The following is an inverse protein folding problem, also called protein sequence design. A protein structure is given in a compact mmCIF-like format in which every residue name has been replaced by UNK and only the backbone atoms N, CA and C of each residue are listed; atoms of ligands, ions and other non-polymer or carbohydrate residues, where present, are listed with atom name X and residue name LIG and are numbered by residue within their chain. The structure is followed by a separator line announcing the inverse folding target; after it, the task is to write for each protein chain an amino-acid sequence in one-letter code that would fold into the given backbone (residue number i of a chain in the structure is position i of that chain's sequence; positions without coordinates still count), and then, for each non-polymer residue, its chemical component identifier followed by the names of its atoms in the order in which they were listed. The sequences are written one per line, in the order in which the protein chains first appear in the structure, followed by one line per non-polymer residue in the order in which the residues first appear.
data_IF_208703963568
#
_entry.id   IF_208703963568
#
_cell.length_a   1.000
_cell.length_b   1.000
_cell.length_c   1.000
_cell.angle_alpha   90.00
_cell.angle_beta   90.00
_cell.angle_gamma   90.00
#
_symmetry.space_group_name_H-M   'P 1'
#
loop_
_entity.id
_entity.type
_entity.pdbx_description
1 polymer ?
#
# COMPACT_ATOMS: atom_id res chain seq x y z
N UNK A 1 -37.36 -4.12 57.82
CA UNK A 1 -36.34 -4.12 57.14
C UNK A 1 -36.13 -4.85 56.11
N UNK A 2 -36.24 -4.44 54.93
CA UNK A 2 -35.99 -5.30 53.85
C UNK A 2 -34.59 -4.36 53.16
N UNK A 3 -33.75 -5.51 52.84
CA UNK A 3 -32.33 -5.30 52.22
C UNK A 3 -32.62 -5.35 50.92
N UNK A 4 -32.06 -4.42 49.70
CA UNK A 4 -32.24 -4.77 48.83
C UNK A 4 -31.09 -5.64 47.56
N UNK A 5 -31.41 -6.14 47.21
CA UNK A 5 -30.66 -7.01 46.59
C UNK A 5 -30.34 -6.41 45.18
N UNK A 6 -28.84 -5.57 44.76
CA UNK A 6 -28.45 -5.05 43.73
C UNK A 6 -28.07 -6.37 42.44
N UNK A 7 -28.82 -6.34 41.59
CA UNK A 7 -28.30 -6.75 39.81
C UNK A 7 -27.60 -5.84 39.63
N UNK A 8 -25.92 -6.16 39.50
CA UNK A 8 -24.77 -6.43 38.95
C UNK A 8 -25.10 -6.79 37.43
N UNK A 9 -25.88 -6.03 36.24
CA UNK A 9 -25.52 -6.62 35.12
C UNK A 9 -24.20 -6.17 34.58
N UNK A 10 -23.55 -7.26 33.95
CA UNK A 10 -22.14 -6.76 33.71
C UNK A 10 -22.28 -6.41 32.22
N UNK A 11 -21.88 -4.87 31.86
CA UNK A 11 -21.52 -3.91 30.72
C UNK A 11 -20.76 -4.83 30.00
N UNK A 12 -21.62 -5.27 28.88
CA UNK A 12 -20.75 -5.76 27.67
C UNK A 12 -20.14 -4.29 27.13
N UNK A 13 -18.86 -4.39 26.94
CA UNK A 13 -17.77 -3.33 26.24
C UNK A 13 -18.14 -4.74 25.16
N UNK A 14 -18.64 -3.52 24.36
CA UNK A 14 -18.62 -4.53 22.63
C UNK A 14 -17.18 -3.47 22.47
N UNK A 15 -16.45 -4.36 22.67
CA UNK A 15 -14.72 -3.91 21.44
C UNK A 15 -15.35 -4.06 20.24
N UNK A 16 -15.81 -2.97 19.17
CA UNK A 16 -15.38 -2.98 17.97
C UNK A 16 -14.86 -2.80 17.34
N UNK A 17 -13.47 -4.26 17.74
CA UNK A 17 -12.20 -3.76 16.62
C UNK A 17 -12.62 -4.50 15.50
N UNK A 18 -12.87 -3.20 14.92
CA UNK A 18 -13.26 -3.17 13.08
C UNK A 18 -11.76 -3.41 12.62
N UNK A 19 -11.40 -4.61 12.56
CA UNK A 19 -10.43 -5.10 11.85
C UNK A 19 -10.18 -4.31 10.76
N UNK A 20 -8.67 -3.28 10.65
CA UNK A 20 -8.80 -2.44 9.76
C UNK A 20 -8.90 -3.23 8.45
N UNK A 21 -9.23 -2.02 7.17
CA UNK A 21 -9.38 -2.29 5.73
C UNK A 21 -8.28 -2.56 5.37
N UNK A 22 -8.16 -3.52 3.95
CA UNK A 22 -6.99 -3.44 3.15
C UNK A 22 -6.46 -2.50 2.41
N UNK A 23 -7.27 -1.42 2.32
CA UNK A 23 -6.62 -0.01 1.43
C UNK A 23 -7.08 0.84 1.86
N UNK A 24 -5.89 1.72 1.54
CA UNK A 24 -5.19 2.74 2.12
C UNK A 24 -4.49 3.77 1.04
N UNK A 25 -4.20 4.73 1.85
CA UNK A 25 -3.84 6.07 0.43
C UNK A 25 -2.40 6.58 1.03
N UNK A 26 -1.58 7.15 0.25
CA UNK A 26 -0.22 7.71 -0.05
C UNK A 26 -0.72 8.82 0.79
N UNK A 27 -0.10 9.56 1.77
CA UNK A 27 0.14 10.59 1.73
C UNK A 27 1.47 11.32 2.60
N UNK A 28 1.79 12.35 1.36
CA UNK A 28 3.30 12.85 1.22
C UNK A 28 2.64 13.90 2.00
N UNK A 29 3.53 14.08 3.35
CA UNK A 29 3.59 15.49 4.21
C UNK A 29 4.00 16.72 3.49
N UNK A 30 5.25 16.62 3.06
CA UNK A 30 5.92 18.22 2.61
C UNK A 30 5.45 18.38 1.41
N UNK A 31 4.24 17.84 0.82
CA UNK A 31 3.70 18.34 -0.54
C UNK A 31 3.45 20.19 -0.15
N UNK A 32 3.93 20.79 -1.34
CA UNK A 32 3.74 22.83 -1.03
C UNK A 32 1.82 22.55 -1.55
N UNK A 33 1.67 23.67 -0.53
CA UNK A 33 -0.05 23.85 -0.64
C UNK A 33 -0.76 22.84 0.39
N UNK A 34 -0.45 21.95 0.76
CA UNK A 34 -1.36 20.88 1.42
C UNK A 34 -2.12 21.76 2.74
N UNK A 35 -3.25 21.39 3.07
CA UNK A 35 -4.00 21.67 4.06
C UNK A 35 -3.39 21.40 5.42
N UNK A 36 -3.73 22.20 6.46
CA UNK A 36 -3.21 21.92 7.55
C UNK A 36 -3.65 19.95 8.14
N UNK A 37 -2.72 19.49 8.51
CA UNK A 37 -2.73 17.59 8.94
C UNK A 37 -3.57 17.60 9.75
N UNK A 38 -4.50 17.69 10.59
CA UNK A 38 -5.53 17.66 11.42
C UNK A 38 -6.53 17.87 10.66
N UNK A 39 -7.11 18.89 9.69
CA UNK A 39 -8.34 18.43 8.85
C UNK A 39 -7.60 17.38 7.52
N UNK A 40 -6.81 17.39 6.89
CA UNK A 40 -6.66 15.81 6.22
C UNK A 40 -7.00 14.85 7.34
N UNK A 41 -6.44 14.34 8.39
CA UNK A 41 -7.11 13.42 8.90
C UNK A 41 -8.43 13.39 9.47
N UNK A 42 -9.08 14.47 9.28
CA UNK A 42 -10.34 14.81 9.69
C UNK A 42 -11.39 13.97 8.72
N UNK A 43 -10.66 14.79 7.31
CA UNK A 43 -11.39 14.03 6.46
C UNK A 43 -11.39 12.83 6.14
N UNK A 44 -9.79 12.28 6.38
CA UNK A 44 -9.45 10.13 6.15
C UNK A 44 -9.92 9.67 7.01
N UNK A 45 -10.72 10.12 8.04
CA UNK A 45 -11.68 9.24 9.29
C UNK A 45 -13.12 9.54 8.32
N UNK A 46 -13.46 10.54 7.92
CA UNK A 46 -14.60 10.68 7.57
C UNK A 46 -15.17 10.33 6.54
N UNK A 47 -13.86 10.01 5.32
CA UNK A 47 -14.40 9.18 4.29
C UNK A 47 -13.61 7.64 4.53
N UNK A 48 -13.67 7.23 5.63
CA UNK A 48 -13.83 5.87 5.90
C UNK A 48 -12.11 4.79 5.57
N UNK A 49 -10.98 6.14 5.40
CA UNK A 49 -9.81 5.54 5.55
C UNK A 49 -9.12 4.86 6.36
N UNK A 50 -8.97 3.92 6.41
CA UNK A 50 -8.09 3.29 7.80
C UNK A 50 -6.50 2.83 7.81
N UNK A 51 -5.78 2.83 6.31
CA UNK A 51 -4.94 3.03 6.40
C UNK A 51 -4.12 4.42 5.68
N UNK A 52 -2.85 4.75 6.17
CA UNK A 52 -2.19 5.70 5.57
C UNK A 52 -0.39 5.17 5.66
N UNK A 53 -0.04 5.19 4.16
CA UNK A 53 1.32 5.25 4.44
C UNK A 53 1.85 6.72 4.17
N UNK A 54 3.18 7.17 5.12
CA UNK A 54 3.25 8.65 4.90
C UNK A 54 4.49 8.70 4.71
N UNK A 55 5.03 9.46 4.03
CA UNK A 55 5.92 9.60 2.74
C UNK A 55 6.55 11.03 3.46
N UNK A 56 8.10 11.29 3.73
CA UNK A 56 8.59 12.45 4.68
C UNK A 56 7.97 12.68 5.50
N UNK A 57 7.34 11.79 6.64
CA UNK A 57 6.73 12.50 7.88
C UNK A 57 7.36 13.35 8.58
N UNK A 58 6.89 14.38 9.56
CA UNK A 58 7.75 15.43 10.89
C UNK A 58 6.34 15.23 11.65
N UNK A 59 6.69 15.59 12.73
CA UNK A 59 6.30 15.20 14.52
C UNK A 59 5.00 15.67 14.53
N UNK A 60 4.52 16.82 14.10
CA UNK A 60 3.48 17.55 14.26
C UNK A 60 2.22 17.06 12.97
N UNK A 61 2.86 16.55 11.96
CA UNK A 61 1.69 15.82 11.24
C UNK A 61 1.85 14.52 11.22
N UNK A 62 2.54 13.72 11.95
CA UNK A 62 2.79 12.45 12.70
C UNK A 62 1.19 12.30 14.09
N UNK A 63 1.66 13.66 14.45
CA UNK A 63 0.68 13.46 15.92
C UNK A 63 -0.53 14.59 15.56
N UNK A 64 -1.38 14.12 14.09
CA UNK A 64 -2.39 14.69 14.04
C UNK A 64 -2.97 13.62 13.70
N UNK A 65 -2.77 12.48 13.69
CA UNK A 65 -3.26 11.15 13.94
C UNK A 65 -3.35 10.31 15.25
N UNK A 66 -3.02 10.92 15.86
CA UNK A 66 -3.62 10.93 17.84
C UNK A 66 -4.61 10.24 18.14
N UNK A 67 -5.07 9.63 18.78
CA UNK A 67 -6.42 9.08 19.14
C UNK A 67 -7.82 8.85 17.82
N UNK A 68 -6.81 8.50 16.49
CA UNK A 68 -7.29 8.01 15.54
C UNK A 68 -7.37 6.39 15.49
N UNK A 69 -8.58 6.10 14.46
CA UNK A 69 -7.97 4.44 14.57
C UNK A 69 -7.42 4.40 13.26
N UNK A 70 -6.67 4.93 11.99
CA UNK A 70 -5.61 4.94 11.33
C UNK A 70 -4.73 4.24 11.50
N UNK A 71 -4.65 3.77 10.65
CA UNK A 71 -2.79 2.39 11.02
C UNK A 71 -2.00 2.98 10.52
N UNK A 72 -0.73 3.75 10.36
CA UNK A 72 0.05 4.11 9.66
C UNK A 72 1.44 2.96 9.61
N UNK A 73 1.67 3.53 7.88
CA UNK A 73 3.18 3.01 7.29
C UNK A 73 3.47 4.18 7.42
N UNK A 74 5.34 4.30 8.32
CA UNK A 74 6.31 5.60 8.16
C UNK A 74 7.08 5.18 7.23
N UNK A 75 7.15 5.56 5.95
CA UNK A 75 8.45 5.88 4.97
C UNK A 75 9.36 6.37 5.50
N UNK A 76 10.88 5.94 5.20
CA UNK A 76 11.63 6.65 5.79
C UNK A 76 13.08 6.82 4.30
N UNK A 77 13.11 8.30 4.09
CA UNK A 77 13.85 8.91 3.06
C UNK A 77 15.02 7.91 2.65
N UNK A 78 15.47 7.49 1.43
CA UNK A 78 16.46 6.84 0.91
C UNK A 78 17.96 7.72 1.60
N UNK A 79 17.92 8.86 1.96
CA UNK A 79 19.21 10.14 2.89
C UNK A 79 19.40 9.40 3.75
N UNK A 80 18.58 8.71 4.90
CA UNK A 80 18.92 8.15 6.11
C UNK A 80 19.57 6.84 6.56
N UNK A 81 19.74 6.06 4.92
CA UNK A 81 19.90 4.34 4.84
C UNK A 81 21.59 4.09 5.51
N UNK A 82 22.35 4.76 4.46
CA UNK A 82 23.61 4.82 5.32
C UNK A 82 24.11 5.10 6.63
N UNK A 83 23.16 6.01 7.29
CA UNK A 83 23.68 6.46 8.54
C UNK A 83 22.88 5.38 9.96
N UNK A 84 21.55 4.71 9.47
CA UNK A 84 20.86 3.98 9.86
C UNK A 84 22.00 2.39 9.85
N UNK A 85 22.03 2.29 8.50
CA UNK A 85 23.68 1.16 8.63
C UNK A 85 24.71 1.03 9.44
N UNK A 86 25.30 1.95 9.71
CA UNK A 86 26.37 2.22 10.10
C UNK A 86 26.36 2.97 11.80
N UNK A 87 25.39 3.47 12.04
CA UNK A 87 24.88 4.38 13.42
C UNK A 87 24.09 4.10 14.24
N UNK A 88 24.45 2.64 14.96
CA UNK A 88 23.00 2.15 15.90
C UNK A 88 22.74 3.41 17.04
N UNK A 89 23.18 4.02 17.34
CA UNK A 89 22.61 5.26 18.39
C UNK A 89 21.53 6.38 17.25
N UNK A 90 22.29 6.76 15.93
CA UNK A 90 21.56 7.68 15.13
C UNK A 90 19.87 6.63 14.86
N UNK A 91 19.83 5.70 14.65
CA UNK A 91 19.00 4.53 14.55
C UNK A 91 17.60 4.89 15.74
N UNK A 92 18.47 4.87 17.30
CA UNK A 92 17.61 4.91 18.32
C UNK A 92 17.05 6.33 18.23
N UNK A 93 17.92 7.65 17.95
CA UNK A 93 17.57 8.74 18.22
C UNK A 93 16.77 8.80 16.86
N UNK A 94 16.16 8.34 15.79
CA UNK A 94 15.10 8.09 14.80
C UNK A 94 14.21 7.52 15.23
N UNK A 95 14.22 6.43 15.84
CA UNK A 95 12.97 5.77 16.31
C UNK A 95 12.36 6.64 17.50
N UNK A 96 13.09 7.21 18.34
CA UNK A 96 12.44 7.94 19.64
C UNK A 96 12.24 9.18 19.25
N UNK A 97 12.70 10.10 18.36
CA UNK A 97 12.19 11.05 17.66
C UNK A 97 10.47 11.27 16.69
N UNK A 98 10.65 10.05 15.61
CA UNK A 98 9.73 9.71 15.06
C UNK A 98 8.53 8.48 15.33
N UNK A 99 8.59 7.50 16.26
CA UNK A 99 8.13 6.28 16.22
C UNK A 99 7.26 6.32 17.77
N UNK A 100 7.99 6.83 18.46
CA UNK A 100 7.38 6.58 20.19
C UNK A 100 6.73 7.96 20.92
N UNK A 101 5.26 7.81 19.24
CA UNK A 101 3.85 8.38 19.79
C UNK A 101 3.11 8.42 20.58
N UNK A 102 2.22 8.60 21.65
CA UNK A 102 1.55 8.22 22.75
C UNK A 102 -0.27 7.95 21.68
N UNK A 103 -0.57 6.86 21.47
CA UNK A 103 -2.25 6.32 21.44
C UNK A 103 -1.65 6.47 19.47
N UNK A 104 -0.88 6.42 18.87
CA UNK A 104 -0.92 6.20 17.19
C UNK A 104 -0.45 4.94 17.24
N UNK A 105 -1.01 4.43 16.09
CA UNK A 105 -1.29 2.95 15.77
C UNK A 105 -0.17 3.07 14.14
N UNK A 106 0.89 2.24 14.82
CA UNK A 106 1.83 2.02 13.52
C UNK A 106 2.04 0.93 13.28
N UNK A 107 1.71 0.41 12.04
CA UNK A 107 2.40 -1.07 11.64
C UNK A 107 3.81 -1.95 11.10
N UNK A 108 3.84 -0.58 10.06
CA UNK A 108 4.90 -0.91 9.45
C UNK A 108 6.14 0.52 9.69
N UNK A 109 7.24 0.28 9.41
CA UNK A 109 8.63 1.12 9.02
C UNK A 109 9.15 0.70 7.33
N UNK A 110 8.70 1.51 6.08
CA UNK A 110 9.28 1.34 4.96
C UNK A 110 10.52 2.06 4.86
N UNK A 111 11.51 1.49 4.89
CA UNK A 111 13.31 2.28 5.16
C UNK A 111 13.77 2.40 3.25
N UNK A 112 13.28 3.29 2.90
CA UNK A 112 13.74 4.02 1.59
C UNK A 112 12.99 3.14 0.36
N UNK A 113 12.62 3.81 -0.77
CA UNK A 113 11.93 4.12 -2.00
C UNK A 113 12.72 3.46 -3.24
N UNK A 114 12.47 2.35 -3.73
CA UNK A 114 13.17 2.26 -5.15
C UNK A 114 14.59 2.18 -5.57
N UNK A 115 15.28 1.78 -4.09
CA UNK A 115 16.40 1.58 -3.94
C UNK A 115 17.56 0.78 -4.95
N UNK A 116 16.90 -0.45 -5.29
CA UNK A 116 17.38 -0.95 -6.56
C UNK A 116 17.23 -0.86 -8.02
N UNK A 117 16.68 1.00 -8.01
CA UNK A 117 17.20 1.54 -9.59
C UNK A 117 18.41 1.74 -9.53
N UNK A 118 18.74 2.24 -11.04
CA UNK A 118 19.92 2.36 -11.39
C UNK A 118 20.09 3.68 -10.78
N UNK A 119 19.47 4.74 -10.23
CA UNK A 119 19.45 5.85 -9.76
C UNK A 119 20.37 5.55 -8.17
N UNK A 120 20.04 4.85 -7.68
CA UNK A 120 19.60 4.66 -5.98
C UNK A 120 20.67 3.58 -5.68
N UNK A 121 21.57 3.00 -6.87
CA UNK A 121 21.78 1.30 -6.32
C UNK A 121 23.28 1.39 -5.25
N UNK A 122 24.05 2.56 -5.39
CA UNK A 122 24.96 2.83 -4.25
C UNK A 122 24.39 2.88 -3.12
N UNK A 123 23.24 2.56 -2.41
CA UNK A 123 22.62 2.38 -1.35
C UNK A 123 22.33 0.96 -0.99
N UNK A 124 21.99 0.04 -1.89
CA UNK A 124 21.59 -1.11 -1.97
C UNK A 124 22.38 -2.13 -1.06
N UNK A 125 23.94 -1.76 -0.71
CA UNK A 125 24.70 -2.46 0.39
C UNK A 125 24.46 -2.21 2.01
N UNK A 126 24.02 -1.08 2.40
CA UNK A 126 23.51 -0.78 3.74
C UNK A 126 22.21 -0.93 3.74
N UNK A 127 21.45 -1.32 2.75
CA UNK A 127 19.71 -1.47 3.05
C UNK A 127 19.12 -2.32 3.95
N UNK A 128 19.67 -3.47 3.47
CA UNK A 128 19.98 -4.54 5.00
C UNK A 128 20.21 -4.51 5.81
N UNK A 129 21.34 -3.66 6.00
CA UNK A 129 22.07 -3.39 7.60
C UNK A 129 21.11 -2.37 8.64
N UNK A 130 20.50 -1.48 7.99
CA UNK A 130 19.74 -0.55 8.26
C UNK A 130 18.15 -1.00 8.56
N UNK A 131 17.71 -1.79 7.54
CA UNK A 131 16.64 -2.66 7.86
C UNK A 131 16.90 -3.32 9.34
N UNK A 132 17.82 -4.01 9.22
CA UNK A 132 17.93 -4.99 10.76
C UNK A 132 18.49 -4.21 11.80
N UNK A 133 19.06 -3.16 11.90
CA UNK A 133 19.44 -2.23 12.70
C UNK A 133 17.75 -1.54 13.54
N UNK A 134 17.20 -0.96 12.74
CA UNK A 134 15.93 -0.59 13.05
C UNK A 134 15.28 -1.69 13.78
N UNK A 135 14.95 -3.11 13.32
CA UNK A 135 14.48 -3.78 13.83
C UNK A 135 14.93 -4.39 15.54
N UNK A 136 16.48 -4.54 15.76
CA UNK A 136 16.96 -4.52 16.70
C UNK A 136 16.23 -3.41 17.81
N UNK A 137 16.78 -2.48 17.26
CA UNK A 137 16.51 -0.83 18.22
C UNK A 137 14.82 -1.07 18.48
N UNK A 138 14.13 -1.63 17.47
CA UNK A 138 12.18 -1.62 17.94
C UNK A 138 11.93 -2.50 19.27
N UNK A 139 12.62 -3.99 18.71
CA UNK A 139 12.47 -4.87 19.70
C UNK A 139 13.05 -4.55 21.76
N UNK A 140 13.86 -3.50 21.37
CA UNK A 140 14.35 -3.10 22.65
C UNK A 140 13.39 -2.13 23.31
N UNK A 141 12.66 -0.76 22.43
CA UNK A 141 12.19 0.26 22.67
C UNK A 141 10.65 -0.64 22.60
N UNK A 142 9.98 -1.34 22.05
CA UNK A 142 8.47 -1.57 21.84
C UNK A 142 8.14 -3.17 21.97
N UNK A 143 7.29 -3.28 22.68
CA UNK A 143 6.13 -4.78 22.71
C UNK A 143 5.43 -5.33 21.79
N UNK A 144 5.76 -4.61 20.51
CA UNK A 144 4.84 -4.62 19.61
C UNK A 144 5.74 -5.21 18.03
N UNK A 145 4.69 -5.79 17.45
CA UNK A 145 5.42 -6.58 15.61
C UNK A 145 5.09 -5.23 15.03
N UNK A 146 6.22 -4.48 14.89
CA UNK A 146 6.12 -3.66 13.98
C UNK A 146 6.98 -4.31 12.77
N UNK A 147 6.67 -4.14 11.68
CA UNK A 147 6.72 -4.27 10.41
C UNK A 147 7.82 -3.51 9.86
N UNK A 148 9.50 -4.34 9.27
CA UNK A 148 10.39 -3.05 8.91
C UNK A 148 10.75 -3.98 7.54
N UNK A 149 10.57 -3.05 6.44
CA UNK A 149 10.45 -3.37 4.91
C UNK A 149 10.95 -2.18 3.69
N UNK A 150 11.39 -2.53 3.03
CA UNK A 150 11.57 -1.47 1.45
C UNK A 150 10.61 -1.29 0.55
N UNK A 151 10.37 -0.62 0.37
CA UNK A 151 9.54 -0.36 -1.02
C UNK A 151 10.02 -0.45 -2.31
N UNK A 152 10.06 -1.26 -3.21
CA UNK A 152 10.53 -1.30 -4.19
C UNK A 152 9.85 -1.31 -5.53
N UNK A 153 10.49 -0.93 -6.61
CA UNK A 153 9.37 -0.97 -8.07
C UNK A 153 9.37 -2.28 -8.89
N UNK A 154 8.66 -2.69 -9.24
CA UNK A 154 7.94 -3.63 -10.05
C UNK A 154 9.09 -3.60 -11.51
N UNK A 155 9.50 -2.55 -12.07
CA UNK A 155 10.45 -2.74 -12.77
C UNK A 155 11.75 -3.40 -12.47
N UNK A 156 11.87 -3.80 -10.99
CA UNK A 156 13.06 -5.21 -10.68
C UNK A 156 12.60 -6.21 -11.50
N UNK A 157 11.42 -6.59 -11.84
CA UNK A 157 10.76 -8.12 -12.10
C UNK A 157 11.12 -8.12 -13.93
N UNK A 158 12.47 -8.77 -14.56
CA UNK A 158 12.61 -8.92 -16.01
C UNK A 158 12.72 -10.43 -16.42
N UNK A 159 12.02 -11.30 -17.21
CA UNK A 159 10.69 -10.58 -17.46
C UNK A 159 9.88 -11.00 -16.44
N UNK A 160 8.46 -10.11 -16.73
CA UNK A 160 7.66 -9.82 -15.98
C UNK A 160 5.95 -10.59 -16.36
N UNK A 161 6.17 -10.83 -17.41
CA UNK A 161 4.84 -11.55 -17.82
C UNK A 161 5.32 -12.84 -19.12
N UNK A 162 4.51 -13.38 -18.84
CA UNK A 162 3.55 -14.32 -18.50
C UNK A 162 3.66 -14.66 -17.04
N UNK A 163 2.67 -14.10 -15.90
CA UNK A 163 3.14 -13.96 -14.38
C UNK A 163 3.98 -15.48 -14.30
N UNK A 164 3.66 -16.30 -14.36
CA UNK A 164 4.78 -17.15 -14.06
C UNK A 164 5.54 -17.75 -14.29
N UNK A 165 6.24 -17.24 -15.46
CA UNK A 165 7.56 -16.66 -15.78
C UNK A 165 8.80 -15.73 -15.09
N UNK A 166 7.89 -14.32 -14.43
CA UNK A 166 8.36 -13.27 -13.86
C UNK A 166 9.32 -13.90 -12.96
N UNK A 167 10.36 -13.47 -13.17
CA UNK A 167 12.02 -13.09 -12.05
C UNK A 167 11.93 -12.21 -11.94
N UNK A 168 12.70 -11.27 -10.69
CA UNK A 168 13.86 -10.88 -10.50
C UNK A 168 14.70 -10.55 -11.42
N UNK A 169 15.33 -8.98 -11.65
CA UNK A 169 16.85 -8.73 -12.35
C UNK A 169 17.63 -9.36 -11.51
N UNK A 170 18.75 -10.67 -12.27
CA UNK A 170 19.80 -11.55 -11.88
C UNK A 170 20.75 -10.40 -11.41
N UNK A 171 21.22 -9.04 -11.85
CA UNK A 171 21.71 -8.03 -11.20
C UNK A 171 21.62 -7.78 -9.76
N UNK A 172 20.56 -7.96 -8.93
CA UNK A 172 20.26 -7.49 -8.15
C UNK A 172 19.29 -8.90 -7.09
N UNK A 173 18.96 -9.33 -8.04
CA UNK A 173 18.25 -11.00 -7.23
C UNK A 173 19.39 -11.86 -6.24
N UNK A 174 19.90 -12.10 -6.62
CA UNK A 174 21.51 -12.95 -5.39
C UNK A 174 21.62 -12.04 -4.40
N UNK A 175 22.26 -10.97 -4.75
CA UNK A 175 22.79 -10.17 -4.07
C UNK A 175 22.00 -9.46 -2.74
N UNK A 176 20.90 -8.72 -3.00
CA UNK A 176 20.09 -7.88 -2.74
C UNK A 176 19.28 -8.95 -2.11
N UNK A 177 18.08 -9.07 -3.41
CA UNK A 177 16.86 -9.07 -2.89
C UNK A 177 16.27 -10.62 -2.64
N UNK A 178 17.45 -11.56 -2.65
CA UNK A 178 17.53 -12.91 -1.36
C UNK A 178 17.84 -12.96 -0.01
N UNK A 179 18.71 -12.24 0.48
CA UNK A 179 18.83 -11.69 1.80
C UNK A 179 17.86 -11.06 1.97
N UNK A 180 17.35 -9.98 1.55
CA UNK A 180 16.27 -8.90 1.96
C UNK A 180 15.07 -9.98 2.71
N UNK A 181 14.48 -11.06 1.24
CA UNK A 181 13.33 -11.83 1.52
C UNK A 181 13.75 -12.90 2.23
N UNK A 182 14.83 -13.27 2.69
CA UNK A 182 15.14 -14.25 3.74
C UNK A 182 15.14 -13.77 5.28
N UNK A 183 15.43 -12.54 5.60
CA UNK A 183 15.27 -11.62 6.32
C UNK A 183 13.51 -11.53 6.97
N UNK A 184 12.89 -11.38 5.95
CA UNK A 184 11.04 -10.93 5.80
C UNK A 184 10.71 -12.08 6.35
N UNK A 185 11.09 -13.45 5.23
CA UNK A 185 10.12 -14.52 5.98
C UNK A 185 10.85 -15.06 7.57
N UNK A 186 11.92 -14.87 8.14
CA UNK A 186 12.33 -15.01 9.17
C UNK A 186 12.04 -14.30 10.47
N UNK A 187 11.16 -13.05 9.93
CA UNK A 187 10.54 -12.00 10.77
C UNK A 187 9.50 -11.75 10.45
N UNK A 188 8.40 -12.55 9.72
CA UNK A 188 7.52 -12.79 9.12
C UNK A 188 7.08 -11.51 9.02
N UNK A 189 7.86 -10.50 8.54
CA UNK A 189 7.66 -9.73 7.52
C UNK A 189 7.06 -9.51 6.11
N UNK A 190 6.13 -8.39 5.56
CA UNK A 190 5.87 -8.51 4.03
C UNK A 190 7.23 -7.48 3.26
N UNK A 191 6.67 -8.02 2.00
CA UNK A 191 7.35 -7.69 0.71
C UNK A 191 6.73 -6.46 0.20
N UNK A 192 6.99 -5.07 0.12
CA UNK A 192 6.62 -4.08 0.03
C UNK A 192 6.69 -4.12 -1.60
N UNK A 193 5.70 -3.85 -2.60
CA UNK A 193 6.34 -3.56 -3.73
C UNK A 193 5.19 -2.34 -4.29
N UNK A 194 5.64 -1.27 -5.74
CA UNK A 194 4.68 -0.21 -5.95
C UNK A 194 4.23 -1.12 -7.33
N UNK A 195 3.19 -1.05 -8.02
CA UNK A 195 3.01 -1.53 -9.04
C UNK A 195 2.03 -0.68 -9.79
N UNK A 196 2.19 0.18 -11.11
CA UNK A 196 1.66 0.99 -11.80
C UNK A 196 1.18 0.55 -13.06
N UNK A 197 -0.01 -0.20 -13.35
CA UNK A 197 -0.69 -0.60 -14.60
C UNK A 197 -0.67 0.37 -15.47
N UNK A 198 -1.04 1.78 -15.24
CA UNK A 198 -0.67 2.90 -16.25
C UNK A 198 0.25 3.23 -16.67
N UNK A 199 1.24 2.47 -16.20
CA UNK A 199 2.84 2.22 -16.95
C UNK A 199 2.57 1.20 -18.32
N UNK A 200 1.72 0.33 -18.07
CA UNK A 200 1.82 -1.26 -18.65
C UNK A 200 0.41 -0.88 -19.97
N UNK A 201 -0.46 0.01 -19.84
CA UNK A 201 -2.08 -0.50 -19.92
C UNK A 201 -1.87 -0.69 -21.65
N UNK A 202 -1.44 0.03 -22.41
CA UNK A 202 -0.84 -0.11 -23.91
C UNK A 202 -0.34 -1.60 -23.99
N UNK A 203 0.43 -2.13 -23.26
CA UNK A 203 0.66 -3.40 -24.27
C UNK A 203 -0.44 -4.56 -23.85
N UNK A 204 -1.47 -3.83 -23.68
CA UNK A 204 -2.84 -5.12 -23.50
C UNK A 204 -3.33 -5.42 -22.17
N UNK A 205 -4.47 -5.59 -21.99
CA UNK A 205 -5.38 -5.81 -20.38
C UNK A 205 -5.27 -6.79 -20.17
N UNK A 206 -5.86 -8.13 -21.49
CA UNK A 206 -6.12 -9.34 -21.16
C UNK A 206 -4.77 -10.43 -21.44
N UNK A 207 -4.85 -11.36 -20.51
CA UNK A 207 -3.39 -11.98 -20.14
C UNK A 207 -3.53 -13.72 -20.23
N UNK A 208 -3.30 -14.45 -20.62
CA UNK A 208 -3.51 -15.81 -20.55
C UNK A 208 -2.43 -16.57 -20.30
N UNK A 209 -1.97 -16.65 -18.90
CA UNK A 209 -0.55 -17.65 -18.75
C UNK A 209 -0.59 -18.85 -19.39
N UNK A 210 0.28 -18.80 -20.13
CA UNK A 210 0.54 -20.16 -21.06
C UNK A 210 0.86 -21.34 -20.12
N UNK A 211 1.68 -21.46 -18.97
CA UNK A 211 2.14 -22.34 -18.67
C UNK A 211 0.94 -22.84 -17.50
N UNK A 212 0.26 -22.04 -16.91
CA UNK A 212 -1.27 -22.33 -15.22
C UNK A 212 -2.25 -21.93 -16.48
N UNK A 213 -2.49 -21.78 -17.34
CA UNK A 213 -3.77 -21.54 -18.17
C UNK A 213 -4.42 -20.73 -17.14
N UNK A 214 -4.06 -19.80 -16.03
CA UNK A 214 -4.77 -18.49 -16.04
C UNK A 214 -4.85 -17.52 -16.44
N UNK A 215 -6.16 -17.08 -16.29
CA UNK A 215 -6.59 -15.82 -16.90
C UNK A 215 -6.97 -14.67 -15.93
N UNK A 216 -5.74 -13.53 -16.25
CA UNK A 216 -5.57 -12.21 -15.98
C UNK A 216 -7.13 -11.29 -16.62
N UNK A 217 -7.82 -10.75 -16.14
CA UNK A 217 -8.30 -9.65 -16.93
C UNK A 217 -8.57 -8.25 -16.68
N UNK A 218 -7.45 -8.13 -15.25
CA UNK A 218 -6.61 -6.56 -15.02
C UNK A 218 -5.34 -7.17 -15.31
N UNK A 219 -4.60 -5.83 -15.11
CA UNK A 219 -3.03 -6.04 -15.13
C UNK A 219 -2.10 -5.91 -13.66
N UNK A 220 -3.64 -5.06 -12.39
CA UNK A 220 -3.06 -5.18 -11.50
C UNK A 220 -2.52 -6.61 -10.66
N UNK A 221 -3.52 -7.50 -10.82
CA UNK A 221 -3.14 -8.87 -10.61
C UNK A 221 -2.52 -9.78 -11.74
N UNK A 222 -2.32 -9.30 -12.71
CA UNK A 222 -1.08 -10.12 -13.44
C UNK A 222 0.38 -9.33 -12.70
N UNK A 223 0.47 -7.89 -12.58
CA UNK A 223 1.69 -7.92 -11.39
C UNK A 223 1.69 -8.38 -10.17
N UNK A 224 0.83 -8.52 -9.42
CA UNK A 224 0.82 -8.87 -8.10
C UNK A 224 0.93 -10.58 -8.19
N UNK A 225 0.77 -11.40 -9.15
CA UNK A 225 1.07 -12.50 -9.57
C UNK A 225 2.49 -12.62 -9.96
N UNK A 226 2.52 -12.20 -10.57
CA UNK A 226 4.14 -11.75 -11.11
C UNK A 226 4.79 -11.52 -10.31
N UNK A 227 4.91 -10.73 -9.49
CA UNK A 227 5.87 -10.18 -7.99
C UNK A 227 5.88 -11.47 -6.93
N UNK A 228 4.91 -12.37 -6.85
CA UNK A 228 4.66 -13.71 -6.09
C UNK A 228 5.28 -14.95 -6.43
N UNK A 229 5.39 -14.85 -8.16
CA UNK A 229 6.37 -15.98 -8.66
C UNK A 229 7.91 -15.51 -8.76
N UNK A 230 8.45 -14.23 -8.85
CA UNK A 230 9.59 -13.68 -8.62
C UNK A 230 10.22 -14.07 -7.18
N UNK A 231 9.52 -14.04 -6.66
CA UNK A 231 9.89 -14.27 -4.96
C UNK A 231 10.21 -15.85 -4.54
N UNK A 232 9.19 -16.11 -5.32
CA UNK A 232 8.70 -17.88 -5.71
C UNK A 232 9.91 -18.21 -6.07
N UNK A 233 10.58 -17.66 -6.96
CA UNK A 233 12.14 -18.56 -7.83
C UNK A 233 12.97 -18.06 -6.77
N UNK A 234 13.04 -17.07 -5.73
CA UNK A 234 14.09 -17.13 -4.76
C UNK A 234 13.83 -17.71 -3.67
N UNK A 235 12.42 -18.66 -3.18
CA UNK A 235 12.38 -19.38 -2.58
C UNK A 235 11.40 -18.98 -1.73
N UNK A 236 10.71 -17.91 -1.70
CA UNK A 236 10.33 -17.02 -0.68
C UNK A 236 8.43 -16.78 -0.99
N UNK A 237 7.98 -17.76 -1.50
CA UNK A 237 6.42 -17.61 -2.02
C UNK A 237 5.83 -16.76 -1.26
N UNK A 238 6.13 -17.57 0.50
CA UNK A 238 5.12 -17.15 1.12
C UNK A 238 5.48 -15.84 2.08
N UNK A 239 6.13 -14.87 1.94
CA UNK A 239 6.67 -14.21 2.24
C UNK A 239 5.09 -12.86 2.09
N UNK A 240 4.57 -12.69 2.58
CA UNK A 240 3.22 -11.59 2.32
C UNK A 240 3.86 -10.15 1.00
N UNK A 241 2.53 -10.09 0.79
CA UNK A 241 2.81 -8.92 -0.86
C UNK A 241 1.91 -7.79 0.23
N UNK A 242 2.51 -6.59 0.36
CA UNK A 242 2.00 -5.30 0.45
C UNK A 242 2.19 -4.54 -0.82
N UNK A 243 1.33 -3.82 -1.40
CA UNK A 243 1.35 -3.01 -2.85
C UNK A 243 1.36 -1.90 -1.95
N UNK A 244 2.60 -1.30 -2.01
CA UNK A 244 3.34 -0.03 -1.37
C UNK A 244 2.67 1.57 -2.15
N UNK A 245 2.32 1.22 -3.37
CA UNK A 245 1.74 2.42 -3.96
C UNK A 245 0.99 1.78 -5.31
N UNK A 246 0.00 2.39 -5.85
CA UNK A 246 -0.62 1.94 -7.23
C UNK A 246 -1.85 3.13 -7.52
N UNK A 247 -2.30 3.40 -8.70
CA UNK A 247 -2.76 4.50 -9.21
C UNK A 247 -3.15 4.56 -10.45
N UNK A 248 -3.71 5.77 -11.08
CA UNK A 248 -3.77 6.41 -12.18
C UNK A 248 -4.25 8.14 -12.11
N UNK A 249 -2.93 8.75 -13.11
CA UNK A 249 -3.20 10.01 -13.03
C UNK A 249 -4.34 10.26 -13.84
N UNK A 250 -4.78 12.01 -13.10
CA UNK A 250 -5.86 12.35 -13.50
C UNK A 250 -5.57 13.32 -15.08
N UNK A 251 -4.41 13.68 -15.17
CA UNK A 251 -4.17 14.74 -16.62
C UNK A 251 -2.54 14.42 -17.00
N UNK A 252 -2.71 14.12 -17.70
CA UNK A 252 -1.39 13.65 -18.55
C UNK A 252 -1.14 14.25 -20.05
N UNK A 253 -2.01 15.61 -20.52
CA UNK A 253 -1.83 16.47 -21.30
C UNK A 253 -1.55 15.48 -22.80
N UNK A 254 -1.73 15.84 -24.04
CA UNK A 254 -1.45 15.37 -25.00
C UNK A 254 -1.02 14.31 -25.69
N UNK A 255 0.37 13.69 -24.77
CA UNK A 255 0.65 12.93 -24.91
C UNK A 255 0.39 11.38 -24.48
N UNK A 256 -0.33 11.80 -23.38
CA UNK A 256 -1.35 10.64 -22.14
C UNK A 256 -2.42 10.79 -21.69
N UNK A 257 -3.30 10.77 -23.53
CA UNK A 257 -4.68 11.32 -23.34
C UNK A 257 -5.76 10.05 -21.78
N UNK A 258 -4.69 8.60 -21.59
CA UNK A 258 -5.08 7.97 -21.02
C UNK A 258 -5.78 8.96 -19.61
N UNK A 259 -4.35 9.46 -19.17
CA UNK A 259 -4.47 10.04 -17.84
C UNK A 259 -5.27 11.09 -18.00
N UNK A 260 -6.11 10.49 -17.21
CA UNK A 260 -7.63 11.92 -17.26
C UNK A 260 -8.68 11.42 -16.11
N UNK A 261 -9.29 12.47 -15.61
CA UNK A 261 -10.02 12.05 -14.63
C UNK A 261 -11.22 10.86 -14.31
N UNK A 262 -11.15 10.66 -15.50
CA UNK A 262 -12.54 8.93 -16.12
C UNK A 262 -11.86 8.36 -15.78
N UNK A 263 -10.53 7.91 -16.36
CA UNK A 263 -10.15 6.51 -16.08
C UNK A 263 -8.84 6.43 -15.02
N UNK A 264 -9.10 7.71 -14.19
CA UNK A 264 -8.59 7.72 -12.81
C UNK A 264 -9.37 7.28 -11.90
N UNK A 265 -11.02 7.90 -12.15
CA UNK A 265 -11.98 7.58 -11.36
C UNK A 265 -12.57 6.19 -11.61
N UNK A 266 -12.10 5.21 -12.90
CA UNK A 266 -12.75 4.04 -13.05
C UNK A 266 -12.00 3.15 -12.52
N UNK A 267 -9.96 3.60 -12.63
CA UNK A 267 -8.80 2.55 -12.08
C UNK A 267 -9.49 2.06 -10.12
N UNK A 268 -9.41 3.50 -9.47
CA UNK A 268 -9.02 3.83 -8.22
C UNK A 268 -10.43 3.43 -7.68
N UNK A 269 -11.42 3.45 -8.36
CA UNK A 269 -12.75 3.30 -7.68
C UNK A 269 -13.12 1.65 -7.84
N UNK A 270 -12.84 1.21 -8.97
CA UNK A 270 -12.81 -0.55 -9.63
C UNK A 270 -12.02 -0.99 -8.56
N UNK A 271 -10.45 -0.98 -8.56
CA UNK A 271 -9.19 -1.35 -7.41
C UNK A 271 -9.97 -1.44 -5.74
N UNK A 272 -10.58 -0.50 -5.71
CA UNK A 272 -10.87 -0.57 -4.40
C UNK A 272 -12.21 -1.15 -3.62
N UNK A 273 -13.33 -0.99 -4.58
CA UNK A 273 -14.32 -2.07 -4.78
C UNK A 273 -13.76 -3.60 -4.42
N UNK A 274 -12.67 -4.03 -5.22
CA UNK A 274 -12.28 -4.99 -5.44
C UNK A 274 -11.52 -5.76 -4.26
N UNK A 275 -10.77 -4.63 -3.84
CA UNK A 275 -9.95 -5.17 -2.73
C UNK A 275 -11.18 -5.41 -1.50
N UNK A 276 -12.34 -4.72 -1.22
CA UNK A 276 -13.02 -4.29 -0.18
C UNK A 276 -13.69 -5.64 -0.65
N UNK A 277 -14.16 -6.21 -1.48
CA UNK A 277 -14.45 -7.67 -1.75
C UNK A 277 -13.91 -8.61 -1.51
N UNK A 278 -12.60 -8.61 -1.02
CA UNK A 278 -11.68 -9.89 -1.50
C UNK A 278 -11.76 -10.63 -2.27
N UNK A 279 -11.06 -10.00 -3.44
CA UNK A 279 -11.53 -11.39 -4.68
C UNK A 279 -10.13 -12.00 -5.09
N UNK A 280 -9.08 -11.59 -4.00
CA UNK A 280 -7.65 -11.80 -4.51
C UNK A 280 -7.20 -11.93 -5.86
N UNK A 281 -6.19 -12.60 -6.41
CA UNK A 281 -5.71 -12.84 -7.50
C UNK A 281 -6.33 -14.46 -8.11
N UNK A 282 -6.03 -14.41 -9.46
CA UNK A 282 -6.12 -15.65 -10.15
C UNK A 282 -4.73 -16.92 -9.71
N UNK A 283 -4.22 -16.42 -9.43
CA UNK A 283 -3.27 -17.83 -8.61
C UNK A 283 -3.09 -17.55 -7.05
N UNK A 284 -3.95 -16.29 -6.38
CA UNK A 284 -3.90 -16.63 -5.26
C UNK A 284 -5.53 -16.00 -4.80
N UNK A 285 -6.75 -16.36 -5.28
CA UNK A 285 -7.93 -15.87 -4.78
C UNK A 285 -8.37 -15.77 -3.67
N UNK A 286 -7.87 -16.32 -2.54
CA UNK A 286 -7.78 -16.44 -0.97
C UNK A 286 -7.09 -15.39 -0.18
N UNK A 287 -6.11 -14.77 -1.07
CA UNK A 287 -5.43 -13.41 -0.47
C UNK A 287 -5.50 -12.64 -0.74
N UNK A 288 -5.71 -11.29 -0.65
CA UNK A 288 -5.47 -9.82 -0.94
C UNK A 288 -4.48 -9.08 -0.27
N UNK A 289 -4.21 -8.59 -0.74
CA UNK A 289 -2.69 -7.85 -0.34
C UNK A 289 -3.15 -6.72 0.21
N UNK A 290 -2.59 -5.79 1.15
CA UNK A 290 -3.22 -4.33 2.12
C UNK A 290 -2.21 -3.69 0.22
N UNK A 291 -3.33 -2.57 0.03
CA UNK A 291 -2.98 -1.57 -1.10
C UNK A 291 -3.12 -0.38 -0.66
N UNK A 292 -1.82 0.80 -0.52
CA UNK A 292 -2.09 1.95 -0.69
C UNK A 292 -2.25 2.49 -2.37
N UNK A 293 -3.58 3.43 -1.83
CA UNK A 293 -3.57 4.13 -3.65
C UNK A 293 -2.43 5.64 -3.63
N UNK A 294 -2.00 5.61 -4.37
CA UNK A 294 -0.81 6.78 -4.78
C UNK A 294 -1.68 7.55 -5.80
N UNK A 295 -1.84 8.95 -5.14
CA UNK A 295 -1.49 9.53 -3.60
C UNK A 295 -2.67 10.18 -3.42
N UNK A 296 -2.53 10.81 -2.31
CA UNK A 296 -4.04 11.66 -1.45
C UNK A 296 -3.88 12.95 -2.05
N UNK A 297 -2.86 13.76 -2.42
CA UNK A 297 -2.87 14.85 -3.29
C UNK A 297 -1.18 15.14 -4.51
N UNK A 298 -2.56 15.48 -5.65
CA UNK A 298 -1.12 16.24 -6.61
C UNK A 298 0.16 16.29 -6.03
N UNK A 299 1.45 16.04 -6.68
CA UNK A 299 2.78 16.62 -6.44
C UNK A 299 3.08 18.03 -7.24
N UNK A 300 3.25 19.10 -6.58
CA UNK A 300 3.28 19.52 -8.37
C UNK A 300 4.47 19.91 -8.30
N UNK A 301 5.83 19.20 -7.48
CA UNK A 301 7.05 19.51 -7.49
C UNK A 301 7.66 17.77 -8.51
N UNK A 302 6.77 17.24 -9.22
CA UNK A 302 7.35 16.28 -9.43
C UNK A 302 7.50 17.03 -11.44
N UNK A 303 9.19 16.29 -11.85
CA UNK A 303 9.35 17.03 -13.43
C UNK A 303 9.01 15.57 -14.02
N UNK A 304 9.48 15.99 -15.08
CA UNK A 304 8.65 14.90 -16.40
C UNK A 304 7.31 14.86 -16.92
N UNK A 305 7.02 13.87 -17.30
CA UNK A 305 5.56 14.20 -17.89
C UNK A 305 4.38 15.06 -17.59
N UNK A 306 3.66 15.06 -17.74
CA UNK A 306 2.35 15.59 -17.25
C UNK A 306 1.21 15.10 -16.21
N UNK A 307 1.33 13.55 -16.57
CA UNK A 307 1.07 12.93 -15.81
C UNK A 307 1.76 12.32 -14.25
N UNK A 308 3.27 12.91 -14.18
CA UNK A 308 3.40 12.58 -12.90
C UNK A 308 3.41 13.60 -11.93
N UNK A 309 2.56 14.70 -12.27
CA UNK A 309 1.71 15.52 -11.29
C UNK A 309 0.65 15.75 -10.77
N UNK A 310 -0.17 14.43 -11.32
CA UNK A 310 -1.53 14.48 -11.35
C UNK A 310 -2.51 13.32 -10.48
N UNK A 311 -1.42 12.50 -9.80
CA UNK A 311 -2.02 11.07 -9.13
C UNK A 311 -3.05 11.28 -7.90
N UNK A 312 -3.44 12.43 -7.71
CA UNK A 312 -3.92 13.07 -6.40
C UNK A 312 -5.42 13.06 -6.78
N UNK A 313 -6.23 11.84 -5.54
CA UNK A 313 -7.18 11.47 -5.60
C UNK A 313 -8.11 12.47 -5.18
N UNK A 314 -7.38 13.40 -4.33
CA UNK A 314 -7.93 15.07 -3.88
C UNK A 314 -7.35 16.14 -4.41
N UNK A 315 -8.04 16.51 -3.95
CA UNK A 315 -7.61 18.42 -4.54
C UNK A 315 -6.77 19.09 -3.43
N UNK A 316 -5.83 20.59 -3.56
CA UNK A 316 -5.28 20.71 -2.47
C UNK A 316 -6.37 21.09 -1.41
N UNK A 317 -8.03 22.16 -2.19
CA UNK A 317 -8.93 22.41 -1.58
C UNK A 317 -9.74 21.38 -0.73
N UNK A 318 -9.23 20.09 -0.83
CA UNK A 318 -9.97 19.18 0.08
C UNK A 318 -11.06 17.91 -0.50
N UNK A 319 -11.34 18.38 -1.94
CA UNK A 319 -12.60 18.09 -2.55
C UNK A 319 -12.08 16.55 -3.08
N UNK A 320 -12.53 15.51 -3.52
CA UNK A 320 -12.63 14.41 -4.05
C UNK A 320 -12.46 14.65 -5.47
N UNK A 321 -11.55 14.36 -6.44
CA UNK A 321 -11.79 14.08 -8.08
C UNK A 321 -12.89 13.30 -8.43
N UNK A 322 -12.86 12.09 -7.91
CA UNK A 322 -14.05 11.14 -8.15
C UNK A 322 -14.22 10.29 -6.82
N UNK A 323 -15.62 10.04 -6.75
CA UNK A 323 -15.83 8.86 -5.91
C UNK A 323 -15.34 8.11 -5.41
N UNK A 324 -14.40 7.71 -3.91
CA UNK A 324 -13.89 6.48 -3.72
C UNK A 324 -14.39 5.93 -2.30
N UNK A 325 -15.14 5.14 -2.60
CA UNK A 325 -16.12 3.98 -1.06
C UNK A 325 -14.66 2.87 -0.44
N UNK A 326 -14.07 3.91 0.67
CA UNK A 326 -13.25 3.08 1.66
C UNK A 326 -13.50 2.08 2.49
N UNK A 327 -14.40 2.56 2.94
CA UNK A 327 -15.16 1.60 3.89
C UNK A 327 -15.29 0.02 3.77
N UNK A 328 -14.62 -0.89 4.18
CA UNK A 328 -14.40 -2.00 4.34
C UNK A 328 -16.15 -2.63 4.20
N UNK A 329 -16.13 -3.74 3.10
CA UNK A 329 -17.34 -4.65 3.16
C UNK A 329 -17.63 -5.57 4.25
N UNK A 330 -18.65 -5.33 5.09
CA UNK A 330 -18.76 -6.19 6.57
C UNK A 330 -19.04 -7.48 5.72
N UNK A 331 -18.00 -8.73 6.18
CA UNK A 331 -17.91 -10.06 5.71
C UNK A 331 -20.08 -10.24 6.25
N UNK A 332 -20.90 -9.90 5.58
CA UNK A 332 -22.34 -10.40 5.96
C UNK A 332 -21.96 -11.83 5.45
N UNK A 333 -22.21 -12.63 7.03
CA UNK A 333 -22.14 -14.23 7.40
C UNK A 333 -23.70 -14.08 6.98
N UNK A 334 -24.04 -14.95 5.85
CA UNK A 334 -25.44 -15.96 5.29
C UNK A 334 -26.22 -14.88 4.56
N UNK A 335 -26.74 -15.59 3.27
CA UNK A 335 -27.43 -15.43 2.07
C UNK A 335 -28.98 -14.45 2.41
N UNK A 336 -29.02 -13.74 1.48
CA UNK A 336 -30.10 -13.19 0.69
C UNK A 336 -29.53 -12.72 -0.81
N UNK A 337 -29.65 -13.53 -1.63
CA UNK A 337 -29.76 -12.97 -2.96
C UNK A 337 -30.96 -12.07 -3.59
N UNK A 338 -30.68 -10.96 -4.45
CA UNK A 338 -31.16 -10.66 -5.64
C UNK A 338 -30.98 -9.23 -6.28
N UNK A 339 -30.89 -8.39 -5.33
CA UNK A 339 -31.28 -7.23 -5.83
C UNK A 339 -30.11 -6.19 -5.78
N UNK A 340 -28.51 -6.24 -4.57
CA UNK A 340 -27.02 -6.18 -4.45
C UNK A 340 -26.68 -6.98 -5.67
N UNK A 341 -26.57 -7.79 -6.30
CA UNK A 341 -26.20 -8.82 -7.33
C UNK A 341 -26.21 -7.99 -8.81
N UNK A 342 -27.01 -6.96 -8.61
CA UNK A 342 -27.72 -6.45 -10.31
C UNK A 342 -26.63 -5.19 -10.45
N UNK A 343 -26.42 -4.43 -9.06
CA UNK A 343 -25.73 -3.28 -9.09
C UNK A 343 -23.81 -3.40 -9.32
N UNK A 344 -23.96 -4.56 -8.34
CA UNK A 344 -22.12 -4.79 -8.06
C UNK A 344 -21.86 -5.54 -9.66
N UNK A 345 -22.93 -6.33 -10.23
CA UNK A 345 -22.65 -6.76 -11.74
C UNK A 345 -22.03 -5.70 -12.62
N UNK A 346 -23.15 -4.23 -12.74
CA UNK A 346 -22.99 -3.21 -13.49
C UNK A 346 -21.46 -2.61 -13.03
N UNK A 347 -21.19 -2.59 -12.03
CA UNK A 347 -20.04 -1.79 -11.82
C UNK A 347 -18.37 -2.97 -11.98
N UNK A 348 -18.95 -3.96 -11.90
CA UNK A 348 -17.68 -4.85 -12.45
C UNK A 348 -17.58 -4.95 -14.22
N UNK A 349 -19.16 -5.06 -14.62
CA UNK A 349 -19.40 -5.31 -16.13
C UNK A 349 -18.45 -3.48 -16.61
N UNK A 350 -19.03 -2.47 -16.10
CA UNK A 350 -18.03 -1.20 -16.40
C UNK A 350 -16.67 -1.25 -16.10
N UNK A 351 -15.49 -2.22 -15.14
CA UNK A 351 -14.36 -2.41 -15.23
C UNK A 351 -14.10 -3.75 -16.31
N UNK A 352 -15.09 -4.62 -16.82
CA UNK A 352 -15.18 -5.36 -18.43
C UNK A 352 -15.41 -4.84 -19.42
N UNK A 353 -16.17 -3.31 -19.58
CA UNK A 353 -16.95 -2.95 -20.34
C UNK A 353 -15.55 -2.07 -21.62
N UNK A 354 -14.78 -1.40 -20.59
CA UNK A 354 -13.54 -1.27 -20.97
C UNK A 354 -12.59 -1.88 -21.44
N UNK A 355 -12.86 -3.50 -21.11
CA UNK A 355 -11.69 -4.55 -21.25
C UNK A 355 -11.96 -4.97 -22.94
N UNK A 356 -13.02 -3.86 -23.70
CA UNK A 356 -13.62 -4.80 -24.89
C UNK A 356 -13.43 -3.32 -26.01
N UNK A 357 -12.97 -1.72 -25.55
CA UNK A 357 -12.80 -1.20 -26.63
C UNK A 357 -11.55 -0.43 -27.09
#
# INVERSE_FOLDING_TARGET
MLLPVSLCFPHAVSSNSSVAGVVGVTYAMNTPGLPHPKKVVEALVAAGVTRVLLVDPYPDGVAAFNNTDIVLTIAINNSYIQSLATNVTMTFLWLGDNIILPNIKIEAISVGYDVFSSENLHLAGDLLQAIQNLHEGMSEILQGNISITTANSFDLITPAFPPSAAEFNRSVAELYLRPLLQFLDGAGFPFFISLYPFKLYRAGQHLTDPKTGLVYYNIFDAMVDATVAAMAKLGYADVPLVVSGTGWPSEGGLNEPEASILYAGEYNEGLVSKLNMRLGTPARPETTPVTFIYALFDDPRETGAESERNWGIWTMDMQQKYVIDFTPSKASGGRTTSSLHRSAVAAVTAFVLLCLA
#
